data_IF_920619367210
#
_entry.id   IF_920619367210
#
_cell.length_a   1.000
_cell.length_b   1.000
_cell.length_c   1.000
_cell.angle_alpha   90.00
_cell.angle_beta   90.00
_cell.angle_gamma   90.00
#
_symmetry.space_group_name_H-M   'P 1'
#
loop_
_entity.id
_entity.type
_entity.pdbx_description
1 polymer ?
#
# COMPACT_ATOMS: atom_id res chain seq x y z
N UNK A 1 -6.86 3.05 0.09
CA UNK A 1 -6.13 2.16 0.15
C UNK A 1 -4.46 1.82 -0.40
N UNK A 2 -4.56 1.75 -1.80
CA UNK A 2 -2.93 1.43 -1.76
C UNK A 2 -2.12 2.58 -2.55
N UNK A 3 -2.68 3.70 -2.21
CA UNK A 3 -1.81 4.66 -2.61
C UNK A 3 -0.77 5.02 -1.30
N UNK A 4 -1.02 4.87 -0.14
CA UNK A 4 -0.82 4.48 1.17
C UNK A 4 0.94 4.15 1.04
N UNK A 5 0.84 2.61 0.64
CA UNK A 5 2.34 1.39 0.57
C UNK A 5 3.35 2.71 -0.51
N UNK A 6 2.84 2.71 -1.34
CA UNK A 6 3.46 3.36 -1.67
C UNK A 6 4.78 4.51 -1.81
N UNK A 7 4.08 5.53 -0.95
CA UNK A 7 4.22 6.25 0.16
C UNK A 7 5.33 6.31 0.76
N UNK A 8 4.84 5.20 1.94
CA UNK A 8 5.89 4.26 2.89
C UNK A 8 6.97 4.05 1.96
N UNK A 9 6.97 3.34 1.25
CA UNK A 9 8.28 2.82 0.47
C UNK A 9 9.27 3.91 0.16
N UNK A 10 8.88 4.88 -0.80
CA UNK A 10 9.23 6.09 -0.82
C UNK A 10 9.92 7.11 0.21
N UNK A 11 9.15 7.26 1.20
CA UNK A 11 10.07 7.36 2.31
C UNK A 11 10.87 7.17 2.70
N UNK A 12 10.77 5.53 2.97
CA UNK A 12 11.89 4.46 3.62
C UNK A 12 13.07 4.99 2.95
N UNK A 13 12.96 5.29 1.33
CA UNK A 13 14.00 5.66 0.50
C UNK A 13 14.65 6.75 0.75
N UNK A 14 13.80 8.18 0.95
CA UNK A 14 14.38 9.02 1.07
C UNK A 14 14.55 8.95 2.76
N UNK A 15 14.60 8.72 3.77
CA UNK A 15 15.54 8.14 5.01
C UNK A 15 16.21 7.94 5.13
N UNK A 16 16.72 6.31 4.01
CA UNK A 16 17.53 5.73 3.39
C UNK A 16 18.99 7.07 3.23
N UNK A 17 18.32 8.06 1.99
CA UNK A 17 19.23 9.23 1.84
C UNK A 17 19.75 10.27 2.88
N UNK A 18 18.77 10.45 3.59
CA UNK A 18 18.68 11.24 4.59
C UNK A 18 20.04 10.68 5.78
N UNK A 19 20.19 9.35 6.41
CA UNK A 19 20.98 9.15 6.71
C UNK A 19 21.91 8.95 6.51
N UNK A 20 22.34 8.96 5.04
CA UNK A 20 23.53 8.41 4.55
C UNK A 20 24.33 10.18 4.36
N UNK A 21 23.51 11.12 4.30
CA UNK A 21 23.97 12.50 4.62
C UNK A 21 24.70 12.59 5.52
N UNK A 22 24.57 11.97 6.88
CA UNK A 22 24.94 12.03 8.00
C UNK A 22 26.66 11.96 7.94
N UNK A 23 27.32 11.30 7.06
CA UNK A 23 28.22 11.00 6.83
C UNK A 23 29.37 11.55 5.61
N UNK A 24 29.83 12.31 5.82
CA UNK A 24 30.89 12.47 4.89
C UNK A 24 31.92 12.32 4.13
N UNK A 25 32.28 11.14 4.09
CA UNK A 25 32.81 10.32 3.61
C UNK A 25 31.75 9.89 2.04
N UNK A 26 30.42 9.11 3.09
CA UNK A 26 29.21 9.11 1.46
C UNK A 26 29.04 9.68 1.07
N UNK A 27 29.39 11.13 0.90
CA UNK A 27 28.90 12.56 -0.33
C UNK A 27 29.70 12.36 -1.54
N UNK A 28 29.08 12.76 -2.68
CA UNK A 28 29.84 12.32 -3.59
C UNK A 28 30.23 10.50 -3.96
N UNK A 29 29.51 9.99 -3.63
CA UNK A 29 29.77 8.67 -3.68
C UNK A 29 28.72 7.79 -4.82
N UNK A 30 28.98 7.04 -5.45
CA UNK A 30 28.12 6.01 -6.19
C UNK A 30 27.59 4.76 -5.06
N UNK A 31 26.76 4.10 -5.32
CA UNK A 31 25.72 3.05 -4.34
C UNK A 31 24.84 2.65 -4.52
N UNK A 32 24.96 0.91 -4.42
CA UNK A 32 23.69 0.42 -4.64
C UNK A 32 22.60 0.37 -4.12
N UNK A 33 21.42 0.63 -3.93
CA UNK A 33 20.45 0.38 -3.07
C UNK A 33 19.08 -0.41 -3.93
N UNK A 34 19.08 -1.51 -2.72
CA UNK A 34 17.84 -2.31 -3.21
C UNK A 34 16.23 -1.54 -3.02
N UNK A 35 15.28 -1.82 -3.57
CA UNK A 35 13.61 -1.25 -3.28
C UNK A 35 12.94 -2.62 -3.38
N UNK A 36 12.55 -3.19 -3.11
CA UNK A 36 11.27 -3.68 -2.47
C UNK A 36 9.63 -3.76 -3.67
N UNK A 37 9.50 -2.52 -3.64
CA UNK A 37 8.50 -1.96 -4.72
C UNK A 37 8.58 -1.44 -5.99
N UNK A 38 8.61 -2.29 -7.09
CA UNK A 38 8.82 -1.96 -8.45
C UNK A 38 8.29 -0.72 -8.88
N UNK A 39 7.13 -0.28 -8.56
CA UNK A 39 6.86 1.27 -8.84
C UNK A 39 7.25 2.29 -8.23
N UNK A 40 7.93 1.97 -7.29
CA UNK A 40 9.03 2.77 -6.34
C UNK A 40 10.08 3.13 -7.34
N UNK A 41 11.11 1.57 -7.51
CA UNK A 41 11.91 1.93 -8.36
C UNK A 41 11.85 2.96 -9.97
N UNK A 42 10.32 2.16 -10.71
CA UNK A 42 10.32 3.07 -11.85
C UNK A 42 9.96 4.67 -11.27
N UNK A 43 9.49 5.07 -10.28
CA UNK A 43 9.30 6.35 -9.76
C UNK A 43 10.77 7.04 -9.86
N UNK A 44 11.23 6.56 -8.93
CA UNK A 44 12.77 7.15 -8.73
C UNK A 44 13.60 7.07 -9.63
N UNK A 45 13.58 6.12 -10.34
CA UNK A 45 14.39 6.14 -11.92
C UNK A 45 13.62 7.44 -12.84
N UNK A 46 12.57 7.77 -13.01
CA UNK A 46 12.23 8.62 -13.52
C UNK A 46 12.14 10.04 -13.03
N UNK A 47 12.29 9.87 -11.95
CA UNK A 47 12.20 11.71 -10.90
C UNK A 47 10.73 12.47 -10.94
N UNK A 48 10.02 11.70 -11.47
CA UNK A 48 8.16 12.32 -11.30
C UNK A 48 7.08 11.47 -11.17
N UNK A 49 5.91 11.86 -10.69
CA UNK A 49 4.81 11.16 -10.68
C UNK A 49 3.50 12.07 -10.85
N UNK A 50 2.44 11.70 -11.74
CA UNK A 50 1.32 12.56 -11.73
C UNK A 50 0.61 12.57 -10.48
N UNK A 51 1.13 11.66 -9.37
CA UNK A 51 0.24 12.21 -7.97
C UNK A 51 0.90 13.17 -7.15
N UNK A 52 0.04 13.88 -6.60
CA UNK A 52 0.95 15.15 -5.94
C UNK A 52 1.42 14.45 -5.00
N UNK A 53 1.17 13.49 -4.11
CA UNK A 53 1.56 13.23 -2.98
C UNK A 53 2.74 12.67 -2.72
N UNK A 54 3.15 11.82 -3.74
CA UNK A 54 4.17 10.94 -4.14
C UNK A 54 5.27 11.78 -4.86
N UNK A 55 4.70 12.94 -5.98
CA UNK A 55 5.52 13.53 -6.50
C UNK A 55 6.43 15.07 -5.14
N UNK A 56 6.02 15.40 -4.37
CA UNK A 56 6.09 15.82 -2.91
C UNK A 56 7.27 15.15 -2.50
N UNK A 57 7.36 14.07 -2.56
CA UNK A 57 8.95 12.95 -1.83
C UNK A 57 9.93 12.77 -2.84
N UNK A 58 9.38 12.97 -4.17
CA UNK A 58 10.14 12.53 -5.01
C UNK A 58 10.99 13.99 -5.53
N UNK A 59 10.75 15.23 -5.24
CA UNK A 59 11.12 16.33 -5.18
C UNK A 59 12.03 16.29 -4.37
N UNK A 60 11.88 15.77 -3.04
CA UNK A 60 12.75 15.98 -1.85
C UNK A 60 13.81 15.03 -1.92
N UNK A 61 13.47 13.41 -3.00
CA UNK A 61 14.78 12.79 -3.10
C UNK A 61 15.55 13.72 -3.96
N UNK A 62 15.41 14.14 -5.23
CA UNK A 62 16.18 15.06 -6.27
C UNK A 62 16.81 16.06 -5.55
N UNK A 63 16.06 16.52 -4.86
CA UNK A 63 17.21 17.90 -4.19
C UNK A 63 17.88 17.18 -3.23
N UNK A 64 18.11 16.64 -2.47
CA UNK A 64 18.56 15.50 -1.52
C UNK A 64 19.94 14.79 -2.59
N UNK A 65 19.81 14.08 -3.07
CA UNK A 65 20.53 13.96 -4.02
C UNK A 65 21.74 14.40 -4.80
N UNK A 66 20.49 15.84 -5.47
CA UNK A 66 21.66 16.84 -6.19
C UNK A 66 22.68 17.35 -4.77
N UNK A 67 22.11 17.54 -3.80
CA UNK A 67 22.84 18.39 -2.93
C UNK A 67 23.83 17.76 -2.46
N UNK A 68 23.73 16.68 -2.33
CA UNK A 68 24.76 15.40 -1.71
C UNK A 68 25.83 15.09 -2.65
N UNK A 69 25.82 14.92 -3.68
CA UNK A 69 25.97 14.67 -4.93
C UNK A 69 26.15 13.04 -5.13
N UNK A 70 25.14 12.66 -4.89
CA UNK A 70 24.75 11.11 -4.81
C UNK A 70 24.53 10.74 -6.03
N UNK A 71 25.19 9.13 -6.20
CA UNK A 71 24.75 8.43 -7.82
C UNK A 71 24.23 6.97 -7.33
N UNK A 72 22.87 7.30 -6.75
CA UNK A 72 21.99 5.95 -6.51
C UNK A 72 21.74 4.61 -7.81
N UNK A 73 22.79 3.69 -7.71
CA UNK A 73 22.33 2.34 -8.76
C UNK A 73 20.93 1.75 -8.10
N UNK A 74 19.93 1.98 -8.42
CA UNK A 74 18.38 1.44 -7.66
C UNK A 74 18.08 -0.15 -8.17
N UNK A 75 18.37 -1.26 -7.56
CA UNK A 75 17.73 -2.54 -7.67
C UNK A 75 16.71 -2.93 -7.46
N UNK A 76 16.09 -3.96 -7.77
CA UNK A 76 14.96 -4.54 -7.27
C UNK A 76 15.02 -5.47 -6.29
N UNK A 77 14.21 -5.57 -5.40
CA UNK A 77 14.21 -7.37 -4.74
C UNK A 77 13.20 -7.47 -4.22
N UNK A 78 13.19 -8.89 -4.87
CA UNK A 78 11.71 -9.50 -4.00
C UNK A 78 11.55 -9.66 -2.60
N UNK A 79 10.24 -9.57 -2.08
CA UNK A 79 9.89 -9.47 -0.69
C UNK A 79 10.33 -10.74 0.24
N UNK A 80 10.27 -11.54 -0.17
CA UNK A 80 11.08 -13.07 0.68
C UNK A 80 12.23 -12.65 0.91
N UNK A 81 13.10 -11.97 0.10
CA UNK A 81 14.74 -11.54 0.32
C UNK A 81 14.38 -10.03 0.48
N UNK A 82 13.98 -9.86 0.71
CA UNK A 82 14.24 -7.67 1.45
C UNK A 82 14.30 -8.16 2.51
N UNK A 83 16.23 -8.05 2.81
CA UNK A 83 16.92 -7.73 4.61
C UNK A 83 16.13 -6.79 5.10
N UNK A 84 14.96 -5.80 4.85
CA UNK A 84 15.25 -4.66 5.81
C UNK A 84 13.17 -4.85 5.98
N UNK A 85 12.74 -6.33 5.52
CA UNK A 85 11.36 -6.36 5.87
C UNK A 85 11.37 -6.87 7.35
N UNK A 86 12.11 -7.25 8.25
CA UNK A 86 12.23 -8.09 9.57
C UNK A 86 12.76 -6.37 10.77
N UNK A 87 13.59 -6.15 9.95
CA UNK A 87 13.73 -4.82 11.04
C UNK A 87 12.54 -3.93 10.88
N UNK A 88 12.11 -3.67 9.51
CA UNK A 88 10.83 -2.32 9.25
C UNK A 88 9.60 -2.82 10.44
N UNK A 89 9.39 -4.02 10.50
CA UNK A 89 8.25 -4.85 11.74
C UNK A 89 8.59 -3.89 12.80
N UNK A 90 9.43 -3.94 13.12
CA UNK A 90 9.56 -3.88 14.35
C UNK A 90 9.05 -2.93 15.04
N UNK A 91 8.40 -1.61 14.85
CA UNK A 91 8.38 -0.72 14.95
C UNK A 91 6.65 -0.48 14.45
N UNK A 92 6.25 -1.55 13.86
CA UNK A 92 4.82 -1.14 13.46
C UNK A 92 3.79 -0.68 14.35
N UNK A 93 3.06 0.07 14.57
CA UNK A 93 1.88 0.08 15.41
C UNK A 93 1.16 -1.23 15.75
N UNK A 94 1.24 -1.50 17.46
CA UNK A 94 -0.17 -2.84 17.42
C UNK A 94 -1.47 -2.19 16.82
N UNK A 95 -1.86 -3.06 15.95
CA UNK A 95 -3.47 -3.01 15.60
C UNK A 95 -4.18 -2.38 16.40
N UNK A 96 -4.59 -1.66 17.25
CA UNK A 96 -5.24 -1.32 18.22
C UNK A 96 -6.95 -2.10 17.68
N UNK A 97 -6.88 -3.25 18.31
CA UNK A 97 -7.74 -4.19 18.08
C UNK A 97 -9.44 -3.49 18.35
N UNK A 98 -9.43 -2.49 17.85
CA UNK A 98 -10.97 -2.28 18.27
C UNK A 98 -11.98 -3.24 17.27
N UNK A 99 -12.51 -3.86 18.35
CA UNK A 99 -13.40 -4.92 18.09
C UNK A 99 -14.57 -4.55 17.71
N UNK A 100 -15.04 -4.06 16.49
CA UNK A 100 -16.56 -3.97 16.18
C UNK A 100 -16.97 -5.33 16.45
N UNK A 101 -17.88 -4.80 17.70
CA UNK A 101 -19.07 -5.39 18.09
C UNK A 101 -20.01 -4.84 17.09
N UNK A 102 -20.71 -5.99 15.81
CA UNK A 102 -21.48 -5.83 15.03
C UNK A 102 -22.97 -6.18 15.64
N UNK A 103 -23.68 -5.15 15.85
CA UNK A 103 -25.20 -5.69 16.38
C UNK A 103 -25.66 -6.12 15.39
N UNK A 104 -26.11 -7.23 15.87
CA UNK A 104 -27.30 -7.82 14.44
C UNK A 104 -28.26 -6.66 14.42
N UNK A 105 -28.38 -6.08 13.24
CA UNK A 105 -29.09 -5.60 12.49
C UNK A 105 -30.60 -6.57 12.26
N UNK A 106 -31.74 -6.15 13.34
CA UNK A 106 -32.54 -7.06 13.03
C UNK A 106 -33.49 -6.71 11.81
N UNK A 107 -32.81 -7.48 10.60
CA UNK A 107 -33.98 -7.06 9.69
C UNK A 107 -35.46 -7.36 9.37
N UNK A 108 -36.49 -6.41 9.82
CA UNK A 108 -37.66 -6.63 10.20
C UNK A 108 -37.99 -7.28 9.19
N UNK A 109 -38.99 -8.13 9.91
CA UNK A 109 -40.30 -9.23 8.66
C UNK A 109 -40.39 -8.34 7.96
N UNK A 110 -40.64 -8.35 6.79
CA UNK A 110 -41.21 -8.37 5.45
C UNK A 110 -42.25 -9.31 5.44
N UNK A 111 -43.64 -9.06 5.79
CA UNK A 111 -44.61 -10.03 6.01
C UNK A 111 -45.22 -10.64 5.29
N UNK A 112 -44.85 -12.43 4.69
CA UNK A 112 -45.39 -12.84 3.93
C UNK A 112 -46.38 -13.28 3.21
N UNK A 113 -47.06 -12.05 3.11
CA UNK A 113 -48.14 -11.96 2.07
C UNK A 113 -48.70 -11.70 0.59
N UNK A 114 -47.73 -12.13 0.08
CA UNK A 114 -47.50 -12.60 -1.26
C UNK A 114 -47.49 -14.09 -2.15
N UNK A 115 -47.72 -15.29 -1.38
CA UNK A 115 -47.39 -16.41 -2.17
C UNK A 115 -49.04 -17.45 -1.77
N UNK A 116 -50.28 -16.56 -2.23
CA UNK A 116 -51.04 -17.68 -2.73
C UNK A 116 -52.12 -16.97 -3.46
N UNK A 117 -51.94 -17.45 -4.15
CA UNK A 117 -52.55 -17.87 -6.17
C UNK A 117 -51.68 -18.16 -6.80
N UNK A 118 -51.73 -19.06 -6.84
CA UNK A 118 -51.58 -20.03 -8.33
C UNK A 118 -51.04 -21.29 -8.23
N UNK A 119 -51.84 -22.11 -8.19
CA UNK A 119 -51.55 -23.71 -8.49
C UNK A 119 -53.32 -24.59 -8.25
N UNK A 120 -54.30 -24.42 -9.02
CA UNK A 120 -55.16 -25.62 -9.11
C UNK A 120 -55.16 -25.81 -10.68
N UNK A 121 -54.34 -26.35 -11.23
CA UNK A 121 -54.54 -27.00 -12.46
C UNK A 121 -55.24 -28.89 -12.01
N UNK A 122 -56.35 -29.07 -11.80
CA UNK A 122 -57.27 -30.36 -13.15
C UNK A 122 -56.95 -31.77 -11.98
N UNK A 123 -57.49 -31.86 -11.75
CA UNK A 123 -58.25 -33.22 -11.29
C UNK A 123 -60.10 -34.04 -11.69
N UNK A 124 -60.66 -34.54 -12.86
CA UNK A 124 -61.73 -34.43 -12.63
C UNK A 124 -62.30 -35.37 -11.81
N UNK A 125 -63.38 -36.20 -12.03
CA UNK A 125 -64.34 -37.54 -12.44
C UNK A 125 -66.00 -37.64 -11.25
N UNK A 126 -66.46 -37.55 -12.06
CA UNK A 126 -67.83 -38.22 -12.36
C UNK A 126 -68.57 -38.33 -11.21
N UNK A 127 -70.49 -37.91 -11.45
CA UNK A 127 -70.95 -38.51 -11.35
C UNK A 127 -72.22 -37.98 -11.89
#
# INVERSE_FOLDING_TARGET
MWGHINSLDLRAYFQALRWRTHSRKRKGTIFFHLLDNQVCLGLCTKGRSSSLVLNSTLRRISALTLAANFYPLLGYVHMSENPSDGPSRRFEPKSNKFKFKTRPVEVGLWSAESASLKNTSGAGKGR
#
